data_IF_284485202250
#
_entry.id   IF_284485202250
#
_cell.length_a   1.000
_cell.length_b   1.000
_cell.length_c   1.000
_cell.angle_alpha   90.00
_cell.angle_beta   90.00
_cell.angle_gamma   90.00
#
_symmetry.space_group_name_H-M   'P 1'
#
loop_
_entity.id
_entity.type
_entity.pdbx_description
1 polymer ?
#
# COMPACT_ATOMS: atom_id res chain seq x y z
N UNK A 1 21.52 7.05 -16.29
CA UNK A 1 21.25 7.22 -14.79
C UNK A 1 19.96 8.25 -14.93
N UNK A 2 18.67 7.71 -14.49
CA UNK A 2 17.75 8.42 -14.18
C UNK A 2 17.25 8.85 -12.88
N UNK A 3 17.43 10.21 -12.35
CA UNK A 3 16.90 10.25 -11.02
C UNK A 3 15.12 10.79 -11.07
N UNK A 4 14.28 9.90 -10.61
CA UNK A 4 13.07 9.96 -10.56
C UNK A 4 12.54 10.21 -9.01
N UNK A 5 10.88 10.58 -9.28
CA UNK A 5 9.78 10.49 -7.70
C UNK A 5 8.68 9.54 -8.42
N UNK A 6 8.70 8.80 -7.81
CA UNK A 6 7.39 7.71 -7.63
C UNK A 6 6.70 7.63 -6.61
N UNK A 7 5.61 8.12 -6.51
CA UNK A 7 3.86 8.63 -5.23
C UNK A 7 3.28 7.44 -5.66
N UNK A 8 2.70 6.63 -4.15
CA UNK A 8 1.71 5.80 -3.98
C UNK A 8 0.30 6.90 -3.57
N UNK A 9 -0.54 6.93 -3.87
CA UNK A 9 -1.80 7.43 -3.05
C UNK A 9 -2.49 6.32 -2.72
N UNK A 10 -2.36 5.47 -1.99
CA UNK A 10 -3.00 4.48 -1.01
C UNK A 10 -4.67 4.48 -0.22
N UNK A 11 -4.96 3.56 0.27
CA UNK A 11 -6.11 3.58 0.93
C UNK A 11 -5.59 4.17 2.28
N UNK A 12 -4.51 3.76 2.92
CA UNK A 12 -4.29 4.04 4.13
C UNK A 12 -3.14 5.16 4.16
N UNK A 13 -2.36 4.83 3.24
CA UNK A 13 -0.89 5.76 2.92
C UNK A 13 -0.39 6.28 1.88
N UNK A 14 0.11 7.60 1.87
CA UNK A 14 0.63 8.01 0.89
C UNK A 14 1.85 8.26 0.95
N UNK A 15 2.88 7.44 0.17
CA UNK A 15 4.38 7.16 -0.02
C UNK A 15 4.95 7.68 -1.31
N UNK A 16 6.17 8.02 -0.83
CA UNK A 16 6.99 8.41 -1.86
C UNK A 16 8.72 7.69 -1.59
N UNK A 17 8.68 7.79 -3.30
CA UNK A 17 10.31 7.26 -3.42
C UNK A 17 11.21 7.95 -4.59
N UNK A 18 12.08 8.28 -3.95
CA UNK A 18 13.20 8.95 -4.72
C UNK A 18 13.89 8.18 -5.31
N UNK A 19 14.25 7.50 -6.46
CA UNK A 19 15.72 6.40 -6.80
C UNK A 19 16.03 7.09 -8.33
N UNK A 20 17.47 6.79 -8.43
CA UNK A 20 18.00 6.74 -9.52
C UNK A 20 17.82 5.22 -10.46
N UNK A 21 17.33 5.70 -11.38
CA UNK A 21 16.90 4.23 -12.11
C UNK A 21 18.04 4.06 -13.25
N UNK A 22 18.88 3.40 -13.72
CA UNK A 22 19.53 2.53 -14.77
C UNK A 22 19.66 1.29 -15.29
N UNK A 23 19.52 0.93 -16.30
CA UNK A 23 18.88 -0.33 -16.75
C UNK A 23 17.98 -1.19 -16.57
N UNK A 24 17.17 -0.53 -16.07
CA UNK A 24 16.26 -1.39 -15.38
C UNK A 24 16.44 -1.89 -13.91
N UNK A 25 17.80 -1.44 -12.86
CA UNK A 25 17.46 -1.52 -11.78
C UNK A 25 17.34 0.39 -10.51
N UNK A 26 16.57 -0.07 -9.87
CA UNK A 26 16.37 0.91 -9.05
C UNK A 26 17.28 1.11 -7.65
N UNK A 27 17.52 2.22 -7.20
CA UNK A 27 18.10 2.25 -6.18
C UNK A 27 17.43 3.54 -5.78
N UNK A 28 17.34 3.29 -4.42
CA UNK A 28 16.69 4.26 -3.48
C UNK A 28 17.35 5.22 -2.67
N UNK A 29 17.13 6.88 -3.34
CA UNK A 29 17.41 7.58 -2.59
C UNK A 29 17.28 7.80 -1.28
N UNK A 30 15.66 7.99 -1.05
CA UNK A 30 15.03 8.70 -0.45
C UNK A 30 13.12 7.65 -0.44
N UNK A 31 12.99 6.97 0.58
CA UNK A 31 12.09 6.70 0.96
C UNK A 31 11.07 7.13 1.90
N UNK A 32 10.04 7.63 2.09
CA UNK A 32 8.90 8.36 2.97
C UNK A 32 7.62 7.49 3.36
N UNK A 33 6.45 7.61 3.94
CA UNK A 33 5.37 6.74 4.34
C UNK A 33 4.67 7.58 5.15
N UNK A 34 3.62 7.95 5.04
CA UNK A 34 2.77 8.64 6.06
C UNK A 34 1.38 8.32 5.88
N UNK A 35 0.53 8.11 7.63
CA UNK A 35 -0.68 7.72 6.90
C UNK A 35 -1.52 8.37 6.82
N UNK A 36 -2.66 8.43 5.64
CA UNK A 36 -3.63 9.81 5.37
C UNK A 36 -4.62 9.54 5.43
N UNK A 37 -5.31 8.18 5.23
CA UNK A 37 -6.49 7.59 5.51
C UNK A 37 -7.25 8.23 4.60
N UNK A 38 -6.73 7.89 2.72
CA UNK A 38 -7.54 8.73 2.01
C UNK A 38 -8.57 7.90 2.02
N UNK A 39 -8.45 7.04 2.16
CA UNK A 39 -9.68 5.74 2.26
C UNK A 39 -10.68 5.67 3.42
N UNK A 40 -10.42 6.82 3.67
CA UNK A 40 -11.82 6.45 4.89
C UNK A 40 -12.92 6.83 4.75
N UNK A 41 -13.99 5.55 4.89
CA UNK A 41 -15.22 5.86 4.77
C UNK A 41 -15.82 5.50 3.80
N UNK A 42 -14.90 5.36 2.67
CA UNK A 42 -14.94 5.36 0.43
C UNK A 42 -15.50 4.28 0.15
N UNK A 43 -15.76 3.00 1.40
CA UNK A 43 -16.23 1.60 1.26
C UNK A 43 -17.70 1.90 0.99
N UNK A 44 -18.36 2.60 2.06
CA UNK A 44 -19.17 2.93 2.30
C UNK A 44 -20.34 4.44 1.33
N UNK A 45 -19.42 4.97 1.36
CA UNK A 45 -19.58 6.32 0.94
C UNK A 45 -19.54 6.81 -0.77
N UNK A 46 -18.70 5.36 -1.57
CA UNK A 46 -18.01 5.88 -2.85
C UNK A 46 -17.81 7.17 -3.20
N UNK A 47 -16.67 7.81 -1.95
CA UNK A 47 -16.54 9.33 -2.58
C UNK A 47 -15.17 9.14 -1.33
N UNK A 48 -13.96 10.00 -2.02
CA UNK A 48 -12.99 10.43 -0.99
C UNK A 48 -13.54 11.79 -0.28
N UNK A 49 -13.09 11.60 0.82
CA UNK A 49 -13.62 13.08 1.83
C UNK A 49 -13.11 13.99 1.80
N UNK A 50 -13.41 15.32 2.24
CA UNK A 50 -12.45 16.47 2.09
C UNK A 50 -11.31 16.54 3.27
N UNK A 51 -11.40 15.72 4.36
CA UNK A 51 -10.34 15.58 5.14
C UNK A 51 -9.51 14.85 5.22
N UNK A 52 -9.74 13.78 4.68
CA UNK A 52 -8.39 12.85 4.27
C UNK A 52 -7.48 13.59 2.45
N UNK A 53 -8.54 14.06 2.30
CA UNK A 53 -8.23 14.86 0.59
C UNK A 53 -7.28 15.67 1.14
N UNK A 54 -7.23 16.88 2.44
CA UNK A 54 -6.70 17.77 2.92
C UNK A 54 -5.34 17.10 3.44
N UNK A 55 -5.65 15.97 4.63
CA UNK A 55 -3.68 15.21 4.34
C UNK A 55 -2.79 14.83 3.75
N UNK A 56 -3.67 14.33 2.07
CA UNK A 56 -2.89 14.07 1.61
C UNK A 56 -2.21 15.10 0.84
N UNK A 57 -2.75 16.45 0.44
CA UNK A 57 -2.39 17.51 -0.24
C UNK A 57 -1.56 18.13 0.64
N UNK A 58 -1.00 17.94 1.96
CA UNK A 58 -0.48 18.45 2.85
C UNK A 58 0.77 17.79 2.50
N UNK A 59 0.79 16.09 2.94
CA UNK A 59 1.83 14.79 2.19
C UNK A 59 2.89 15.51 1.25
N UNK A 60 1.57 15.89 0.30
CA UNK A 60 1.71 16.08 -1.67
C UNK A 60 3.11 17.08 -1.48
N UNK A 61 3.00 18.15 -0.63
CA UNK A 61 3.40 19.38 -0.96
C UNK A 61 4.79 19.37 -0.32
N UNK A 62 4.96 18.36 0.68
CA UNK A 62 6.45 17.78 1.78
C UNK A 62 7.02 17.17 0.31
N UNK A 63 6.46 15.98 -0.83
CA UNK A 63 7.16 15.12 -1.12
C UNK A 63 7.35 15.80 -2.70
N UNK A 64 6.61 16.59 -2.87
CA UNK A 64 7.63 17.77 -4.01
C UNK A 64 8.64 18.27 -3.97
N UNK A 65 8.44 18.88 -2.71
CA UNK A 65 9.58 19.86 -1.90
C UNK A 65 10.64 18.79 -1.76
N UNK A 66 10.80 17.39 -1.62
CA UNK A 66 12.23 16.63 -1.46
C UNK A 66 12.33 15.89 -2.55
N UNK A 67 11.45 15.87 -3.57
CA UNK A 67 11.72 15.14 -5.15
C UNK A 67 12.54 16.37 -6.16
N UNK A 68 12.42 17.81 -5.70
CA UNK A 68 12.68 18.84 -6.26
C UNK A 68 14.33 18.81 -5.66
N UNK A 69 13.96 18.91 -4.71
CA UNK A 69 15.49 19.31 -3.65
C UNK A 69 16.28 18.05 -4.26
N UNK A 70 16.13 16.79 -4.14
CA UNK A 70 17.19 15.72 -4.38
C UNK A 70 16.98 15.43 -6.35
N UNK A 71 16.62 16.60 -6.63
CA UNK A 71 16.84 16.58 -8.16
C UNK A 71 16.03 15.52 -8.76
N UNK A 72 15.02 15.20 -8.79
CA UNK A 72 14.44 14.20 -9.72
C UNK A 72 13.69 14.87 -11.02
N UNK A 73 14.13 14.68 -11.50
CA UNK A 73 13.44 14.84 -13.26
C UNK A 73 12.21 14.66 -13.61
N UNK A 74 11.45 13.67 -12.83
CA UNK A 74 9.82 13.33 -13.26
C UNK A 74 9.23 13.00 -11.71
N UNK A 75 8.31 12.93 -12.29
CA UNK A 75 7.75 12.33 -10.69
C UNK A 75 5.67 11.50 -11.36
N UNK A 76 6.10 10.29 -11.32
CA UNK A 76 4.78 9.58 -11.09
C UNK A 76 4.27 9.34 -10.28
N UNK A 77 2.57 9.55 -9.96
CA UNK A 77 1.61 9.41 -9.03
C UNK A 77 1.20 8.20 -9.33
N UNK A 78 0.67 7.12 -9.02
CA UNK A 78 0.13 5.90 -9.15
C UNK A 78 -0.87 6.07 -8.16
N UNK A 79 -2.72 5.90 -8.31
CA UNK A 79 -3.72 5.58 -7.24
C UNK A 79 -4.21 4.25 -7.29
N UNK A 80 -5.05 3.76 -6.18
CA UNK A 80 -5.31 2.65 -6.30
C UNK A 80 -6.49 2.21 -5.63
N UNK A 81 -6.84 1.29 -5.06
CA UNK A 81 -8.41 0.95 -4.28
C UNK A 81 -9.12 2.39 -4.11
N UNK A 82 -8.49 3.44 -3.24
CA UNK A 82 -9.59 4.26 -2.70
C UNK A 82 -9.70 5.19 -3.63
N UNK A 83 -8.99 5.79 -4.51
CA UNK A 83 -9.11 6.26 -5.74
C UNK A 83 -10.41 5.94 -6.63
N UNK A 84 -9.54 4.48 -7.11
CA UNK A 84 -10.45 3.86 -7.76
C UNK A 84 -12.07 3.50 -7.91
N UNK A 85 -11.81 3.08 -6.51
CA UNK A 85 -13.79 3.12 -5.79
C UNK A 85 -14.27 4.16 -5.24
N UNK A 86 -13.92 5.46 -5.61
CA UNK A 86 -14.35 6.67 -5.56
C UNK A 86 -14.85 7.22 -6.45
N UNK A 87 -16.07 7.86 -6.49
CA UNK A 87 -16.93 8.96 -7.45
C UNK A 87 -15.95 9.72 -7.93
N UNK A 88 -15.14 10.41 -7.06
CA UNK A 88 -14.52 11.70 -7.07
C UNK A 88 -13.21 11.61 -7.38
N UNK A 89 -12.84 10.19 -7.59
CA UNK A 89 -11.34 10.06 -7.76
C UNK A 89 -10.40 10.46 -9.08
N UNK A 90 -11.22 10.21 -9.72
CA UNK A 90 -10.42 10.69 -11.11
C UNK A 90 -10.46 12.37 -10.96
N UNK A 91 -11.55 13.25 -10.35
CA UNK A 91 -11.44 14.56 -10.34
C UNK A 91 -9.99 14.85 -9.19
N UNK A 92 -10.13 14.09 -8.00
CA UNK A 92 -9.08 13.58 -7.54
C UNK A 92 -7.43 14.13 -8.08
N UNK A 93 -7.49 13.10 -8.98
CA UNK A 93 -6.31 12.87 -10.04
C UNK A 93 -5.39 14.09 -10.61
N UNK A 94 -6.99 14.79 -11.50
CA UNK A 94 -6.69 15.68 -12.18
C UNK A 94 -6.35 17.14 -11.11
N UNK A 95 -6.92 17.51 -10.48
CA UNK A 95 -6.32 18.40 -9.26
C UNK A 95 -4.83 18.04 -8.54
N UNK A 96 -4.44 16.49 -8.44
CA UNK A 96 -3.04 16.03 -7.85
C UNK A 96 -2.07 16.94 -9.50
N UNK A 97 -2.34 16.28 -10.30
CA UNK A 97 -1.69 16.62 -11.98
C UNK A 97 -1.64 18.34 -11.83
N UNK A 98 -2.85 18.72 -12.14
CA UNK A 98 -2.98 19.93 -11.84
C UNK A 98 -1.91 21.14 -10.88
N UNK A 99 -2.17 20.77 -9.80
CA UNK A 99 -1.50 21.46 -8.61
C UNK A 99 0.09 21.48 -8.05
N UNK A 100 0.41 19.57 -8.94
CA UNK A 100 1.86 19.63 -8.24
C UNK A 100 2.81 19.24 -9.27
N UNK A 101 2.01 19.06 -10.71
CA UNK A 101 3.07 19.06 -11.79
C UNK A 101 2.96 17.74 -12.29
N UNK A 102 2.22 16.45 -11.28
CA UNK A 102 3.16 15.21 -11.24
C UNK A 102 2.54 14.46 -12.59
N UNK A 103 2.96 13.34 -13.53
CA UNK A 103 2.64 12.56 -13.77
C UNK A 103 1.58 11.62 -12.69
N UNK A 104 0.21 11.46 -13.07
CA UNK A 104 -0.76 10.68 -12.87
C UNK A 104 -1.33 9.27 -13.59
N UNK A 105 -1.71 8.47 -12.86
CA UNK A 105 -2.31 6.71 -13.16
C UNK A 105 -3.34 6.37 -12.24
N UNK A 106 -4.36 6.12 -12.32
CA UNK A 106 -4.93 5.52 -11.66
C UNK A 106 -5.03 3.73 -12.38
N UNK A 107 -4.49 2.72 -11.29
CA UNK A 107 -4.17 1.51 -11.83
C UNK A 107 -5.15 0.68 -11.40
N UNK A 108 -5.84 -0.26 -12.22
CA UNK A 108 -6.60 -1.58 -12.38
C UNK A 108 -5.90 -2.17 -11.21
N UNK A 109 -6.67 -3.28 -10.37
CA UNK A 109 -6.50 -4.31 -9.42
C UNK A 109 -4.97 -5.26 -10.20
N UNK A 110 -4.93 -5.44 -11.56
CA UNK A 110 -4.18 -6.29 -12.32
C UNK A 110 -2.72 -5.51 -12.36
N UNK A 111 -2.70 -4.01 -12.40
CA UNK A 111 -2.13 -2.77 -13.42
C UNK A 111 -0.79 -3.37 -11.70
N UNK A 112 -1.86 -3.59 -10.87
CA UNK A 112 -1.50 -2.97 -9.49
C UNK A 112 -0.45 -3.93 -8.83
N UNK A 113 -1.08 -5.02 -9.13
CA UNK A 113 -0.22 -6.49 -8.87
C UNK A 113 0.79 -6.47 -9.95
N UNK A 114 0.55 -6.43 -11.43
CA UNK A 114 1.72 -6.56 -12.27
C UNK A 114 2.81 -5.41 -11.33
N UNK A 115 2.90 -4.32 -11.55
CA UNK A 115 3.73 -3.05 -11.03
C UNK A 115 4.67 -3.61 -9.62
N UNK A 116 3.56 -3.94 -8.50
CA UNK A 116 4.53 -4.53 -7.43
C UNK A 116 5.42 -6.00 -7.57
N UNK A 117 4.37 -7.10 -8.43
CA UNK A 117 5.80 -7.90 -8.75
C UNK A 117 6.75 -7.46 -9.41
N UNK A 118 6.87 -6.65 -10.26
CA UNK A 118 7.71 -6.12 -11.09
C UNK A 118 8.63 -4.79 -10.40
N UNK A 119 8.01 -4.26 -9.32
CA UNK A 119 9.19 -3.40 -8.42
C UNK A 119 9.51 -4.34 -7.40
N UNK A 120 9.28 -5.31 -6.58
CA UNK A 120 9.56 -6.28 -5.55
C UNK A 120 10.90 -7.10 -6.66
N UNK A 121 10.81 -7.29 -7.52
CA UNK A 121 11.81 -8.23 -8.45
C UNK A 121 11.78 -9.64 -7.78
N UNK A 122 10.53 -10.37 -7.45
CA UNK A 122 9.68 -11.25 -7.47
C UNK A 122 9.63 -12.74 -8.74
N UNK A 123 10.55 -13.33 -8.96
CA UNK A 123 10.64 -13.96 -10.21
C UNK A 123 10.43 -15.25 -9.98
N UNK A 124 10.63 -16.05 -8.86
CA UNK A 124 10.54 -17.63 -8.71
C UNK A 124 9.01 -18.18 -8.72
N UNK A 125 9.04 -19.42 -9.40
CA UNK A 125 8.15 -19.88 -9.80
C UNK A 125 8.01 -20.52 -8.19
N UNK A 126 6.21 -20.43 -8.11
CA UNK A 126 5.67 -20.69 -6.75
C UNK A 126 5.84 -20.00 -6.09
N UNK A 127 6.40 -18.65 -5.55
CA UNK A 127 6.35 -17.74 -4.67
C UNK A 127 5.14 -16.60 -4.72
N UNK A 128 4.39 -16.55 -3.94
CA UNK A 128 3.49 -16.06 -3.66
C UNK A 128 3.74 -14.26 -2.94
N UNK A 129 3.95 -13.37 -3.97
CA UNK A 129 3.47 -11.90 -3.52
C UNK A 129 2.62 -11.78 -3.03
N UNK A 130 2.23 -10.99 -1.43
CA UNK A 130 1.19 -10.56 -1.08
C UNK A 130 1.10 -9.30 -0.31
N UNK A 131 0.15 -8.19 -1.05
CA UNK A 131 0.72 -6.80 -0.82
C UNK A 131 -1.09 -7.00 -0.19
N UNK A 132 -1.18 -6.20 1.22
CA UNK A 132 -2.17 -6.28 2.19
C UNK A 132 -2.11 -4.51 2.15
N UNK A 133 -2.74 -4.78 0.95
CA UNK A 133 -3.10 -2.77 1.37
C UNK A 133 -4.10 -2.43 2.65
N UNK A 134 -4.42 -1.11 2.17
CA UNK A 134 -5.88 -0.64 3.14
C UNK A 134 -7.48 -1.13 2.41
N UNK A 135 -7.50 -0.91 0.95
CA UNK A 135 -8.83 -1.33 0.25
C UNK A 135 -8.93 -2.28 -0.77
N UNK A 136 -8.05 -3.23 -0.74
CA UNK A 136 -7.42 -4.48 -1.14
C UNK A 136 -6.35 -4.98 -0.71
N UNK A 137 -6.09 -6.31 -1.43
CA UNK A 137 -4.93 -7.04 -1.08
C UNK A 137 -4.97 -8.00 -2.55
N UNK A 138 -3.82 -7.70 -2.45
CA UNK A 138 -3.43 -8.46 -4.22
C UNK A 138 -2.23 -9.67 -3.90
N UNK A 139 -2.89 -10.84 -4.80
CA UNK A 139 -1.82 -11.92 -4.87
C UNK A 139 -1.50 -12.10 -6.54
N UNK A 140 -0.36 -12.50 -6.10
CA UNK A 140 0.31 -12.94 -6.87
C UNK A 140 1.76 -13.87 -7.58
N UNK A 141 1.59 -14.75 -8.31
CA UNK A 141 2.50 -16.10 -8.63
C UNK A 141 3.39 -15.37 -9.83
N UNK A 142 3.80 -16.46 -10.55
CA UNK A 142 4.58 -16.21 -11.80
C UNK A 142 3.28 -16.27 -13.03
N UNK A 143 2.01 -16.94 -12.89
CA UNK A 143 1.58 -17.34 -13.62
C UNK A 143 -0.29 -17.00 -12.81
N UNK A 144 -0.47 -16.09 -12.36
CA UNK A 144 -1.11 -16.24 -11.84
C UNK A 144 -1.30 -14.53 -10.85
N UNK A 145 -2.69 -13.47 -10.89
CA UNK A 145 -2.63 -11.95 -10.54
C UNK A 145 -4.01 -12.04 -10.07
N UNK A 146 -4.42 -11.61 -9.12
CA UNK A 146 -5.65 -11.14 -8.49
C UNK A 146 -5.61 -9.76 -7.67
N UNK A 147 -6.82 -8.63 -7.84
CA UNK A 147 -7.02 -7.81 -6.41
C UNK A 147 -8.21 -8.29 -5.81
N UNK A 148 -8.21 -8.71 -4.42
CA UNK A 148 -9.13 -8.87 -3.67
C UNK A 148 -9.85 -7.87 -2.96
N UNK A 149 -10.83 -7.33 -3.08
CA UNK A 149 -12.02 -6.06 -2.17
C UNK A 149 -11.62 -6.11 -1.08
N UNK A 150 -10.61 -6.97 -0.48
CA UNK A 150 -10.44 -6.79 1.24
C UNK A 150 -9.31 -6.18 1.70
N UNK A 151 -9.11 -5.08 1.94
CA UNK A 151 -7.68 -4.40 2.47
C UNK A 151 -8.29 -4.27 4.26
N UNK A 152 -7.14 -3.66 4.70
CA UNK A 152 -6.91 -3.42 5.98
C UNK A 152 -7.91 -2.44 6.39
N UNK A 153 -8.32 -1.47 5.70
CA UNK A 153 -9.76 -0.31 6.35
C UNK A 153 -10.46 -1.03 6.45
N UNK A 154 -10.94 -1.31 4.61
CA UNK A 154 -12.52 -2.41 4.66
C UNK A 154 -12.59 -3.29 6.03
N UNK A 155 -11.82 -3.66 5.70
CA UNK A 155 -12.25 -4.90 7.15
C UNK A 155 -12.83 -4.56 8.11
N UNK A 156 -11.70 -3.91 8.73
CA UNK A 156 -11.87 -3.05 10.17
C UNK A 156 -13.20 -1.97 9.53
N UNK A 157 -13.52 -1.58 8.81
CA UNK A 157 -14.63 -0.49 8.68
C UNK A 157 -15.65 -1.72 8.66
N UNK A 158 -16.23 -2.56 7.98
CA UNK A 158 -16.87 -3.67 7.56
C UNK A 158 -17.35 -4.38 9.11
N UNK A 159 -16.32 -4.78 9.26
CA UNK A 159 -16.46 -5.79 10.68
C UNK A 159 -16.09 -5.35 11.84
N UNK A 160 -14.55 -4.81 12.14
CA UNK A 160 -14.28 -4.48 13.16
C UNK A 160 -14.62 -3.05 13.95
N UNK A 161 -16.38 -3.01 14.32
CA UNK A 161 -16.21 -1.75 14.60
C UNK A 161 -16.46 -1.93 16.45
N UNK A 162 -16.18 -3.12 17.51
CA UNK A 162 -15.99 -2.77 18.84
C UNK A 162 -14.34 -2.78 19.15
N UNK A 163 -14.00 -2.38 20.19
CA UNK A 163 -12.47 -2.22 20.55
C UNK A 163 -12.41 -2.65 21.76
N UNK A 164 -11.55 -3.74 22.47
CA UNK A 164 -11.03 -4.82 21.00
C UNK A 164 -12.41 -5.17 20.59
N UNK A 165 -12.44 -5.52 18.96
CA UNK A 165 -13.08 -6.48 18.63
C UNK A 165 -13.93 -7.59 18.95
N UNK A 166 -14.64 -7.97 19.16
CA UNK A 166 -15.82 -9.24 19.48
C UNK A 166 -15.30 -10.39 18.64
N UNK A 167 -15.52 -11.81 19.70
CA UNK A 167 -15.12 -13.16 18.42
C UNK A 167 -16.15 -13.00 17.43
N UNK A 168 -17.45 -12.59 17.33
CA UNK A 168 -18.12 -12.39 16.35
C UNK A 168 -18.02 -11.97 15.25
N UNK A 169 -17.50 -10.42 15.69
CA UNK A 169 -16.92 -9.54 14.79
C UNK A 169 -15.46 -10.14 13.53
N UNK A 170 -14.78 -10.99 14.95
CA UNK A 170 -13.45 -11.53 13.86
C UNK A 170 -13.91 -12.75 13.39
N UNK A 171 -14.70 -13.75 13.61
CA UNK A 171 -15.31 -14.53 12.56
C UNK A 171 -16.04 -14.39 11.90
N UNK A 172 -16.96 -13.24 11.48
CA UNK A 172 -17.46 -12.45 10.64
C UNK A 172 -16.38 -11.80 9.81
N UNK A 173 -15.37 -11.26 9.69
CA UNK A 173 -14.28 -10.76 9.14
C UNK A 173 -13.21 -12.22 8.72
N UNK A 174 -12.81 -13.03 9.11
CA UNK A 174 -12.55 -14.14 8.62
C UNK A 174 -13.08 -14.72 7.81
N UNK A 175 -14.60 -15.09 7.94
CA UNK A 175 -15.00 -15.84 6.80
C UNK A 175 -15.35 -14.85 5.65
N UNK A 176 -15.54 -13.31 5.42
CA UNK A 176 -15.66 -12.19 4.45
C UNK A 176 -14.02 -12.58 3.60
N UNK A 177 -12.97 -13.03 4.41
CA UNK A 177 -11.30 -13.01 3.69
C UNK A 177 -11.51 -14.23 3.26
N UNK A 178 -12.25 -15.41 3.80
CA UNK A 178 -11.51 -16.89 3.42
C UNK A 178 -12.48 -16.91 2.12
N UNK A 179 -13.72 -16.27 1.85
CA UNK A 179 -14.39 -16.52 0.73
C UNK A 179 -14.22 -15.92 -0.74
N UNK A 180 -13.30 -14.79 -0.70
CA UNK A 180 -12.04 -14.77 -1.77
C UNK A 180 -11.22 -14.95 -2.00
N UNK A 181 -10.58 -16.10 -0.97
CA UNK A 181 -8.82 -16.58 -1.54
C UNK A 181 -9.50 -17.42 -2.41
N UNK A 182 -8.26 -17.22 -3.68
CA UNK A 182 -8.69 -18.00 -4.66
C UNK A 182 -7.86 -19.37 -4.36
N UNK A 183 -8.14 -20.18 -5.39
CA UNK A 183 -7.50 -21.51 -5.59
C UNK A 183 -5.86 -21.42 -5.94
N UNK A 184 -5.14 -21.25 -5.46
CA UNK A 184 -3.33 -21.28 -6.31
C UNK A 184 -2.14 -21.87 -5.41
N UNK A 185 -1.32 -22.63 -6.19
CA UNK A 185 -0.10 -23.27 -5.36
C UNK A 185 0.78 -22.25 -5.15
N UNK A 186 1.27 -22.34 -3.50
CA UNK A 186 2.41 -21.41 -3.24
C UNK A 186 3.05 -22.33 -2.34
N UNK A 187 4.64 -21.91 -2.34
CA UNK A 187 5.51 -22.45 -1.38
C UNK A 187 6.54 -22.18 -0.51
N UNK A 188 6.32 -20.67 -0.81
CA UNK A 188 7.13 -19.21 -0.03
C UNK A 188 6.09 -18.38 -0.58
N UNK A 189 6.11 -17.39 0.70
CA UNK A 189 5.36 -16.08 0.48
C UNK A 189 6.81 -14.77 0.69
N UNK A 190 6.27 -13.87 -0.19
CA UNK A 190 7.10 -12.20 0.13
C UNK A 190 5.66 -11.26 0.30
N UNK A 191 6.25 -10.84 1.29
CA UNK A 191 4.99 -9.78 1.58
C UNK A 191 5.55 -8.16 1.14
N UNK A 192 4.71 -7.67 1.03
CA UNK A 192 5.44 -6.16 0.78
C UNK A 192 4.14 -5.35 1.26
N UNK A 193 4.56 -3.73 0.92
CA UNK A 193 3.86 -2.97 1.70
C UNK A 193 3.15 -2.87 3.16
N UNK A 194 2.87 -1.93 3.45
CA UNK A 194 2.59 -1.36 5.28
C UNK A 194 2.24 -2.42 6.15
N UNK A 195 1.14 -3.00 5.80
CA UNK A 195 0.82 -4.24 6.74
C UNK A 195 1.89 -5.04 7.40
N UNK A 196 2.79 -6.04 6.07
CA UNK A 196 3.48 -6.86 6.44
C UNK A 196 5.21 -6.20 7.40
N UNK A 197 5.15 -4.95 6.52
CA UNK A 197 6.13 -4.10 7.34
C UNK A 197 5.89 -4.05 8.77
N UNK A 198 4.89 -3.55 8.85
CA UNK A 198 4.28 -3.37 10.78
C UNK A 198 4.63 -4.59 11.23
N UNK A 199 4.04 -5.67 10.67
CA UNK A 199 4.14 -7.28 11.30
C UNK A 199 5.58 -7.35 11.72
N UNK A 200 6.62 -7.20 10.36
CA UNK A 200 8.09 -7.35 10.53
C UNK A 200 8.78 -6.71 11.67
N UNK A 201 8.26 -5.72 11.89
CA UNK A 201 8.50 -4.64 12.96
C UNK A 201 8.06 -4.71 14.04
N UNK A 202 7.01 -5.17 14.35
CA UNK A 202 6.48 -6.24 15.82
C UNK A 202 7.13 -7.38 15.88
N UNK A 203 7.58 -8.29 14.74
CA UNK A 203 8.34 -9.40 15.18
C UNK A 203 10.24 -8.96 15.17
N UNK A 204 10.66 -8.03 14.77
CA UNK A 204 11.65 -7.56 14.87
C UNK A 204 12.88 -8.45 14.06
N UNK A 205 12.19 -9.25 13.27
CA UNK A 205 13.06 -8.95 11.72
C UNK A 205 12.26 -8.96 10.64
N UNK A 206 12.67 -9.61 9.29
CA UNK A 206 11.97 -10.22 8.10
C UNK A 206 11.19 -10.95 7.75
N UNK A 207 11.49 -11.82 8.29
CA UNK A 207 11.56 -13.72 7.96
C UNK A 207 10.71 -13.91 9.17
N UNK A 208 9.03 -13.85 8.80
CA UNK A 208 7.90 -13.70 9.81
C UNK A 208 7.49 -15.08 9.73
N UNK A 209 7.15 -16.00 10.75
CA UNK A 209 7.09 -17.19 10.93
C UNK A 209 5.13 -17.13 11.09
N UNK A 210 4.25 -18.43 10.72
CA UNK A 210 2.92 -18.03 10.60
C UNK A 210 2.84 -18.24 12.21
N UNK A 211 3.55 -19.14 12.47
CA UNK A 211 2.84 -18.79 14.30
C UNK A 211 3.58 -17.47 15.18
N UNK A 212 4.45 -16.74 14.47
CA UNK A 212 4.57 -15.17 14.61
C UNK A 212 3.67 -14.82 14.39
N UNK A 213 2.88 -15.14 13.28
CA UNK A 213 1.68 -14.32 12.80
C UNK A 213 0.39 -14.38 13.94
N UNK A 214 0.32 -15.77 13.88
CA UNK A 214 -0.65 -16.03 14.92
C UNK A 214 -0.83 -15.22 16.01
N UNK A 215 0.58 -15.66 16.84
CA UNK A 215 0.49 -14.70 18.13
C UNK A 215 0.34 -13.20 18.16
N UNK A 216 0.98 -12.40 17.08
CA UNK A 216 0.60 -11.10 16.47
C UNK A 216 -0.72 -10.25 16.39
N UNK A 217 -1.89 -11.44 15.82
CA UNK A 217 -2.80 -11.76 15.54
C UNK A 217 -3.65 -11.73 16.55
N UNK A 218 -3.43 -13.01 17.69
CA UNK A 218 -4.15 -12.60 18.76
C UNK A 218 -4.01 -11.62 19.94
N UNK A 219 -2.56 -11.17 19.74
CA UNK A 219 -2.24 -10.40 20.77
C UNK A 219 -3.02 -8.87 20.20
N UNK A 220 -2.71 -8.40 19.17
CA UNK A 220 -3.40 -7.22 18.51
C UNK A 220 -4.76 -7.40 18.54
N UNK A 221 -5.63 -8.46 18.47
CA UNK A 221 -7.18 -8.83 19.12
C UNK A 221 -7.79 -8.36 20.22
N UNK A 222 -6.52 -8.98 21.23
CA UNK A 222 -7.22 -8.64 22.48
C UNK A 222 -6.98 -7.52 23.46
N UNK A 223 -6.53 -6.73 22.52
CA UNK A 223 -5.84 -5.26 23.24
C UNK A 223 -7.01 -3.95 22.77
N UNK A 224 -7.51 -3.12 23.64
CA UNK A 224 -7.96 -2.02 22.83
C UNK A 224 -6.71 -1.45 22.13
N UNK A 225 -7.32 -0.09 21.34
CA UNK A 225 -6.97 0.45 20.38
C UNK A 225 -5.65 1.47 20.96
N UNK A 226 -5.91 2.18 22.12
CA UNK A 226 -4.82 2.88 22.79
C UNK A 226 -3.79 1.86 23.24
N UNK A 227 -3.76 0.96 23.95
CA UNK A 227 -3.27 -0.26 24.16
C UNK A 227 -1.95 -0.96 23.17
N UNK A 228 -3.04 -0.74 21.94
CA UNK A 228 -1.98 -1.17 20.85
C UNK A 228 -1.05 -0.36 19.90
N UNK A 229 -1.36 1.31 20.24
CA UNK A 229 -0.28 2.18 20.09
C UNK A 229 0.51 2.13 21.06
N UNK A 230 0.98 1.41 22.10
CA UNK A 230 1.51 1.44 22.94
C UNK A 230 2.78 0.55 22.63
N UNK A 231 2.70 -0.41 21.93
CA UNK A 231 3.37 -1.39 21.57
C UNK A 231 4.89 -1.32 20.86
N UNK A 232 5.80 -1.61 21.62
CA UNK A 232 7.02 -1.22 21.18
C UNK A 232 6.81 -1.60 19.46
N UNK A 233 7.59 -1.00 18.53
CA UNK A 233 7.63 -0.81 17.50
C UNK A 233 6.53 -0.37 16.69
N UNK A 234 5.35 -0.05 17.34
CA UNK A 234 3.99 0.11 16.50
C UNK A 234 3.93 1.38 15.82
N UNK A 235 3.69 1.46 14.93
CA UNK A 235 3.49 2.77 14.29
C UNK A 235 1.89 3.39 14.75
N UNK A 236 1.60 4.07 15.44
CA UNK A 236 0.24 4.44 16.32
C UNK A 236 -0.41 4.72 15.19
N UNK A 237 -0.52 5.47 13.89
CA UNK A 237 -1.24 5.86 13.32
C UNK A 237 -1.75 4.50 12.33
N UNK A 238 -0.69 3.22 12.33
CA UNK A 238 -1.75 2.20 11.85
C UNK A 238 -2.15 1.40 12.77
N UNK A 239 -1.83 1.38 14.29
CA UNK A 239 -2.72 0.41 14.82
C UNK A 239 -3.84 0.41 14.54
N UNK A 240 -5.38 1.27 14.28
CA UNK A 240 -6.48 1.15 14.15
C UNK A 240 -6.76 -0.24 13.10
N UNK A 241 -5.76 -0.42 12.26
CA UNK A 241 -6.06 -1.03 11.08
C UNK A 241 -5.33 -2.85 11.20
N UNK A 242 -4.17 -2.84 12.36
CA UNK A 242 -3.49 -3.73 12.40
C UNK A 242 -4.44 -5.00 12.22
N UNK A 243 -5.08 -5.23 13.58
CA UNK A 243 -5.92 -6.62 13.82
C UNK A 243 -6.83 -7.01 12.09
N UNK A 244 -6.95 -6.53 11.40
CA UNK A 244 -7.50 -6.55 10.46
C UNK A 244 -6.46 -7.27 9.32
N UNK A 245 -5.58 -6.36 9.33
CA UNK A 245 -3.75 -6.23 8.66
C UNK A 245 -3.31 -7.82 8.90
N UNK A 246 -3.22 -8.22 10.14
CA UNK A 246 -2.92 -9.32 10.36
C UNK A 246 -3.58 -10.39 10.17
N UNK A 247 -4.88 -10.35 10.48
CA UNK A 247 -6.27 -11.17 10.02
C UNK A 247 -5.83 -12.14 8.85
N UNK A 248 -5.87 -10.68 7.93
CA UNK A 248 -5.18 -11.01 6.39
C UNK A 248 -4.25 -11.75 6.34
N UNK A 249 -2.65 -11.31 6.41
CA UNK A 249 -1.57 -12.37 6.71
C UNK A 249 -1.93 -13.69 7.33
N UNK A 250 -2.50 -13.72 8.09
CA UNK A 250 -3.36 -15.25 8.72
C UNK A 250 -3.72 -15.87 7.52
N UNK A 251 -4.65 -15.53 7.20
CA UNK A 251 -5.96 -16.11 6.44
C UNK A 251 -5.07 -16.39 5.29
N UNK A 252 -4.24 -16.00 4.34
CA UNK A 252 -3.10 -16.39 3.53
C UNK A 252 -2.54 -17.29 3.73
N UNK A 253 -1.84 -16.96 4.66
CA UNK A 253 -0.21 -18.29 5.08
C UNK A 253 -1.58 -19.46 5.12
N UNK A 254 -2.32 -19.28 6.01
CA UNK A 254 -3.15 -20.76 6.71
C UNK A 254 -3.90 -21.88 5.04
N UNK A 255 -4.45 -20.61 4.53
CA UNK A 255 -5.35 -21.12 3.15
C UNK A 255 -4.35 -21.78 2.30
N UNK A 256 -2.75 -21.62 2.29
CA UNK A 256 -1.93 -21.98 1.11
C UNK A 256 -0.97 -22.92 1.71
N UNK A 257 -1.35 -23.29 3.49
CA UNK A 257 -0.01 -24.11 4.26
C UNK A 257 0.99 -23.25 3.97
N UNK A 258 1.70 -21.79 4.09
CA UNK A 258 2.65 -21.37 4.20
C UNK A 258 3.68 -21.24 5.70
N UNK A 259 4.49 -21.74 5.81
CA UNK A 259 4.84 -21.53 7.03
C UNK A 259 5.75 -20.12 7.46
N UNK A 260 5.48 -18.86 6.64
CA UNK A 260 5.76 -17.57 7.26
C UNK A 260 5.70 -16.87 6.13
N UNK A 261 6.33 -15.52 6.00
CA UNK A 261 6.38 -14.63 4.98
C UNK A 261 7.57 -13.86 5.63
N UNK A 262 8.29 -13.55 3.96
CA UNK A 262 9.15 -12.74 3.79
C UNK A 262 8.75 -11.12 3.38
N UNK A 263 8.99 -10.04 4.33
CA UNK A 263 8.89 -8.66 4.56
C UNK A 263 9.95 -8.56 2.78
N UNK A 264 9.39 -7.93 2.42
CA UNK A 264 10.58 -7.20 1.00
C UNK A 264 10.00 -4.96 1.15
N UNK A 265 11.05 -4.54 1.04
CA UNK A 265 10.98 -3.03 1.00
C UNK A 265 10.98 -2.96 0.02
N UNK A 266 11.00 -3.51 -1.28
CA UNK A 266 10.83 -2.91 -2.48
C UNK A 266 9.55 -3.57 -2.85
N UNK A 267 8.33 -2.40 -3.92
CA UNK A 267 6.88 -2.91 -3.80
C UNK A 267 6.69 -2.27 -5.29
N UNK A 268 5.47 -1.92 -4.84
CA UNK A 268 4.70 -1.08 -6.31
C UNK A 268 5.45 0.42 -6.57
N UNK A 269 6.26 1.26 -5.16
CA UNK A 269 6.70 2.30 -5.96
C UNK A 269 8.46 2.32 -6.30
N UNK A 270 8.92 0.89 -6.86
CA UNK A 270 10.05 0.34 -7.21
C UNK A 270 9.23 0.22 -8.79
N UNK A 271 8.45 -0.59 -8.92
CA UNK A 271 7.71 -0.46 -10.08
C UNK A 271 7.33 0.92 -10.75
N UNK A 272 6.76 2.03 -9.84
CA UNK A 272 6.39 2.81 -10.47
C UNK A 272 7.15 3.95 -11.24
N UNK A 273 8.66 3.89 -10.16
CA UNK A 273 9.90 4.27 -10.73
C UNK A 273 10.25 3.74 -11.99
N UNK A 274 10.52 2.62 -11.89
CA UNK A 274 10.71 1.87 -13.37
C UNK A 274 9.73 2.66 -14.31
N UNK A 275 8.90 2.99 -14.41
CA UNK A 275 7.76 3.89 -15.16
C UNK A 275 8.05 5.15 -15.41
N UNK A 276 8.46 5.88 -14.23
CA UNK A 276 8.51 6.99 -14.11
C UNK A 276 10.06 7.42 -15.08
N UNK A 277 10.75 6.59 -15.10
CA UNK A 277 11.96 6.80 -15.88
C UNK A 277 11.73 6.34 -17.12
N UNK A 278 10.67 5.79 -17.44
CA UNK A 278 10.20 5.96 -18.93
C UNK A 278 9.66 7.10 -19.47
N UNK A 279 8.85 7.38 -19.04
CA UNK A 279 8.23 8.72 -19.24
C UNK A 279 9.07 9.79 -20.42
N UNK A 280 8.35 10.18 -21.37
CA UNK A 280 8.87 11.43 -22.05
C UNK A 280 9.09 12.39 -21.25
N UNK A 281 9.86 12.94 -21.64
CA UNK A 281 10.08 14.54 -20.89
C UNK A 281 9.73 15.66 -20.97
N UNK A 282 8.91 15.56 -22.02
CA UNK A 282 7.93 16.96 -22.82
C UNK A 282 6.67 16.88 -22.75
N UNK A 283 6.17 15.82 -22.22
CA UNK A 283 4.65 15.69 -22.76
C UNK A 283 4.07 15.64 -20.94
N UNK A 284 4.80 14.87 -20.23
CA UNK A 284 4.40 14.25 -18.72
C UNK A 284 4.42 14.89 -17.74
N UNK A 285 4.07 15.54 -16.92
CA UNK A 285 4.35 16.36 -15.62
C UNK A 285 5.50 16.87 -15.51
N UNK A 286 6.13 18.28 -16.17
CA UNK A 286 7.28 18.90 -15.81
C UNK A 286 6.44 20.17 -16.16
N UNK A 287 5.88 21.17 -15.23
CA UNK A 287 5.67 21.83 -15.71
C UNK A 287 6.85 22.29 -14.46
N UNK A 288 7.45 23.52 -15.04
CA UNK A 288 8.86 24.35 -14.99
C UNK A 288 8.23 24.07 -13.33
N UNK A 289 9.14 24.54 -12.39
CA UNK A 289 8.77 24.67 -10.74
C UNK A 289 7.98 26.01 -10.86
N UNK A 290 7.13 26.28 -9.99
CA UNK A 290 6.04 27.92 -10.23
C UNK A 290 5.32 27.98 -11.23
N UNK A 291 5.45 26.44 -12.82
CA UNK A 291 4.04 27.39 -13.37
C UNK A 291 2.59 26.89 -13.12
N UNK A 292 2.32 26.40 -11.78
CA UNK A 292 1.02 27.19 -11.25
C UNK A 292 0.64 27.93 -9.73
N UNK A 293 1.55 28.48 -9.50
CA UNK A 293 1.85 29.73 -8.68
C UNK A 293 1.31 31.00 -8.81
N UNK A 294 -0.20 30.83 -9.53
CA UNK A 294 -0.87 32.06 -9.74
C UNK A 294 -2.45 31.60 -9.25
N UNK A 295 -2.58 32.36 -8.17
CA UNK A 295 -3.83 32.94 -7.69
C UNK A 295 -4.31 32.64 -6.11
#
# INVERSE_FOLDING_TARGET
MTRVAAIDLGTNSTRLLVADVEAGEVRAVLRRSVVTGLGEGVDARRRLLPLPIARVRNVLTDFRRDAERLGALRTLAVATSAVRDAENGEAFLGEVEWSYGFATRLLSGDEEATLTRRGAGVDGDGTLLLDVGGGSTELSTAAFQVSLDVGSVRLTERFLQDDPPTPHQLGAAQRAVKAQLPDLEAHEAVGVAGTVHQLAELAGHEEITATEVDRWFDTLASLPLDRRRELPRMNPARAPTMVAGALLVRAVLRRYGLGGIRYSVRDILDGAALEAAALDSAAEGNAPPGAFTCC
#
